data_IF_695674024712
#
_entry.id   IF_695674024712
#
_cell.length_a   1.000
_cell.length_b   1.000
_cell.length_c   1.000
_cell.angle_alpha   90.00
_cell.angle_beta   90.00
_cell.angle_gamma   90.00
#
_symmetry.space_group_name_H-M   'P 1'
#
loop_
_entity.id
_entity.type
_entity.pdbx_description
1 polymer ?
#
# COMPACT_ATOMS: atom_id res chain seq x y z
N UNK A 1 3.68 -17.27 -59.05
CA UNK A 1 3.87 -16.60 -58.71
C UNK A 1 3.87 -16.58 -57.54
N UNK A 2 4.96 -16.50 -56.68
CA UNK A 2 4.66 -16.30 -54.97
C UNK A 2 5.73 -15.21 -54.68
N UNK A 3 4.29 -14.28 -54.40
CA UNK A 3 5.57 -12.81 -53.26
C UNK A 3 4.68 -13.21 -51.98
N UNK A 4 5.74 -13.58 -51.74
CA UNK A 4 6.97 -13.39 -50.38
C UNK A 4 7.18 -11.65 -50.15
N UNK A 5 5.92 -11.68 -49.40
CA UNK A 5 6.04 -10.29 -48.42
C UNK A 5 7.26 -9.89 -46.83
N UNK A 6 8.59 -10.13 -47.25
CA UNK A 6 9.16 -9.65 -46.29
C UNK A 6 8.99 -8.53 -45.36
N UNK A 7 8.65 -8.35 -44.13
CA UNK A 7 8.36 -7.88 -42.82
C UNK A 7 9.60 -7.44 -42.47
N UNK A 8 9.88 -5.80 -42.80
CA UNK A 8 10.74 -5.42 -42.29
C UNK A 8 10.51 -5.68 -41.01
N UNK A 9 11.61 -6.31 -40.32
CA UNK A 9 11.84 -6.29 -38.38
C UNK A 9 13.19 -5.81 -38.38
N UNK A 10 13.90 -5.22 -38.58
CA UNK A 10 15.13 -4.97 -38.81
C UNK A 10 15.37 -3.17 -37.72
N UNK A 11 14.75 -2.77 -38.08
CA UNK A 11 14.84 -1.12 -37.35
C UNK A 11 14.04 -0.99 -35.81
N UNK A 12 13.54 -1.89 -35.18
CA UNK A 12 12.21 -1.81 -34.14
C UNK A 12 13.71 -2.59 -33.34
N UNK A 13 14.07 -3.38 -33.74
CA UNK A 13 15.26 -4.15 -32.53
C UNK A 13 16.39 -2.83 -32.04
N UNK A 14 16.94 -1.95 -32.94
CA UNK A 14 18.25 -1.40 -32.53
C UNK A 14 17.81 0.05 -31.73
N UNK A 15 16.61 0.42 -31.67
CA UNK A 15 16.25 1.75 -30.74
C UNK A 15 15.73 1.23 -29.40
N UNK A 16 15.29 0.12 -29.33
CA UNK A 16 14.99 -0.26 -28.07
C UNK A 16 15.83 -0.97 -26.91
N UNK A 17 16.78 -1.42 -27.77
CA UNK A 17 18.55 -2.57 -26.96
C UNK A 17 19.08 -1.18 -26.04
N UNK A 18 18.73 0.32 -26.39
CA UNK A 18 19.47 1.56 -25.66
C UNK A 18 18.88 2.24 -24.64
N UNK A 19 17.26 2.27 -25.14
CA UNK A 19 16.53 2.77 -23.73
C UNK A 19 15.71 1.85 -22.65
N UNK A 20 15.75 0.51 -23.29
CA UNK A 20 15.25 -0.07 -22.16
C UNK A 20 16.24 -0.61 -20.52
N UNK A 21 17.28 -1.06 -21.32
CA UNK A 21 18.71 -1.43 -20.54
C UNK A 21 18.61 -0.07 -19.72
N UNK A 22 18.11 1.25 -19.73
CA UNK A 22 18.67 2.45 -18.25
C UNK A 22 17.18 2.57 -17.46
N UNK A 23 16.18 1.61 -17.55
CA UNK A 23 15.03 1.57 -16.84
C UNK A 23 15.38 0.85 -15.53
N UNK A 24 16.40 -0.38 -15.77
CA UNK A 24 16.48 -1.41 -14.69
C UNK A 24 18.02 -1.67 -13.99
N UNK A 25 18.14 -0.53 -12.75
CA UNK A 25 19.07 -0.91 -11.79
C UNK A 25 18.18 -1.18 -10.74
N UNK A 26 18.32 -2.36 -10.34
CA UNK A 26 19.64 -2.77 -9.17
C UNK A 26 19.30 -3.32 -8.18
N UNK A 27 19.90 -4.76 -7.88
CA UNK A 27 19.55 -5.58 -6.97
C UNK A 27 18.54 -6.82 -7.17
N UNK A 28 18.70 -7.64 -6.55
CA UNK A 28 17.64 -8.25 -6.12
C UNK A 28 16.02 -7.93 -5.90
N UNK A 29 15.30 -7.31 -6.68
CA UNK A 29 14.17 -6.64 -6.08
C UNK A 29 13.84 -5.43 -5.91
N UNK A 30 14.63 -4.32 -6.23
CA UNK A 30 14.78 -3.36 -6.42
C UNK A 30 15.10 -2.62 -7.79
N UNK A 31 14.27 -1.58 -7.50
CA UNK A 31 14.16 -1.40 -9.21
C UNK A 31 14.29 0.31 -9.22
N UNK A 32 15.35 0.62 -9.60
CA UNK A 32 15.49 2.52 -9.84
C UNK A 32 14.55 2.89 -10.74
N UNK A 33 13.78 4.36 -10.75
CA UNK A 33 12.74 4.70 -11.26
C UNK A 33 13.25 5.44 -12.01
N UNK A 34 13.76 5.79 -13.32
CA UNK A 34 14.98 6.56 -14.28
C UNK A 34 14.23 8.36 -14.17
N UNK A 35 13.16 7.96 -14.39
CA UNK A 35 11.89 9.22 -14.48
C UNK A 35 11.05 9.20 -12.98
N UNK A 36 10.95 10.36 -12.75
CA UNK A 36 9.90 9.92 -11.72
C UNK A 36 8.58 9.63 -12.39
N UNK A 37 7.67 8.69 -11.13
CA UNK A 37 6.41 8.58 -11.18
C UNK A 37 5.57 9.53 -10.22
N UNK A 38 5.15 10.55 -10.60
CA UNK A 38 4.29 11.66 -9.62
C UNK A 38 2.85 11.57 -9.38
N UNK A 39 3.11 11.20 -7.97
CA UNK A 39 1.21 11.29 -7.48
C UNK A 39 0.67 12.50 -7.47
N UNK A 40 0.33 12.64 -8.14
CA UNK A 40 -0.80 13.48 -8.52
C UNK A 40 -1.68 14.26 -7.21
N UNK A 41 -2.78 13.45 -7.07
CA UNK A 41 -3.54 13.47 -5.85
C UNK A 41 -3.99 12.25 -5.34
N UNK A 42 -4.34 12.52 -4.32
CA UNK A 42 -5.00 10.93 -3.64
C UNK A 42 -5.88 12.01 -2.23
N UNK A 43 -6.84 10.45 -2.29
CA UNK A 43 -8.06 11.11 -1.16
C UNK A 43 -8.13 9.72 0.28
N UNK A 44 -8.46 10.14 1.31
CA UNK A 44 -8.91 8.63 2.33
C UNK A 44 -10.18 9.18 2.64
N UNK A 45 -11.04 8.07 2.79
CA UNK A 45 -12.28 7.64 3.31
C UNK A 45 -12.45 6.99 4.26
N UNK A 46 -12.63 7.20 5.66
CA UNK A 46 -12.34 6.54 6.99
C UNK A 46 -13.84 6.18 8.02
N UNK A 47 -13.82 5.18 8.37
CA UNK A 47 -15.32 5.52 8.95
C UNK A 47 -14.57 5.91 10.34
N UNK A 48 -16.18 5.98 11.56
CA UNK A 48 -16.40 6.48 12.93
C UNK A 48 -14.80 6.58 13.71
N UNK A 49 -14.41 5.51 14.20
CA UNK A 49 -13.48 5.11 14.98
C UNK A 49 -12.09 5.92 14.67
N UNK A 50 -11.62 5.80 13.17
CA UNK A 50 -10.74 6.01 12.48
C UNK A 50 -10.80 8.05 12.47
N UNK A 51 -11.93 8.21 12.00
CA UNK A 51 -12.04 9.97 11.93
C UNK A 51 -11.96 10.35 13.49
N UNK A 52 -12.40 9.53 14.75
CA UNK A 52 -12.01 10.11 16.17
C UNK A 52 -10.29 10.17 16.75
N UNK A 53 -9.67 9.59 15.69
CA UNK A 53 -8.01 9.60 15.96
C UNK A 53 -7.20 10.31 15.37
N UNK A 54 -6.17 10.48 15.72
CA UNK A 54 -5.29 11.80 15.49
C UNK A 54 -5.17 12.43 14.57
N UNK A 55 -5.56 11.39 13.09
CA UNK A 55 -5.56 12.47 12.16
C UNK A 55 -7.04 12.43 11.14
N UNK A 56 -8.02 12.54 12.58
CA UNK A 56 -9.76 12.90 12.10
C UNK A 56 -9.33 13.91 10.90
N UNK A 57 -9.37 14.89 11.94
CA UNK A 57 -9.14 16.29 10.85
C UNK A 57 -8.42 16.38 9.33
N UNK A 58 -7.61 15.37 9.34
CA UNK A 58 -7.05 15.28 7.60
C UNK A 58 -7.52 14.60 6.62
N UNK A 59 -8.64 13.64 7.20
CA UNK A 59 -9.09 12.48 6.41
C UNK A 59 -10.24 13.89 5.49
N UNK A 60 -10.48 13.07 4.08
CA UNK A 60 -11.60 14.03 3.42
C UNK A 60 -12.82 13.52 3.41
N UNK A 61 -12.82 12.22 3.96
CA UNK A 61 -14.71 12.19 4.68
C UNK A 61 -14.38 11.31 5.75
N UNK A 62 -15.01 11.41 6.70
CA UNK A 62 -15.23 10.63 7.99
C UNK A 62 -16.67 10.28 8.16
N UNK A 63 -17.12 9.04 8.29
CA UNK A 63 -18.57 8.55 7.53
C UNK A 63 -19.27 8.24 9.34
N UNK A 64 -20.56 9.12 8.78
CA UNK A 64 -21.20 9.14 10.25
C UNK A 64 -21.85 8.19 10.94
N UNK A 65 -21.29 7.06 10.44
CA UNK A 65 -21.38 5.16 11.01
C UNK A 65 -20.57 4.16 10.16
N UNK A 66 -20.29 3.35 10.54
CA UNK A 66 -19.08 2.41 10.09
C UNK A 66 -20.02 1.45 8.25
N UNK A 67 -21.29 1.58 8.26
CA UNK A 67 -22.57 1.12 6.99
C UNK A 67 -22.10 1.96 6.08
N UNK A 68 -21.75 3.14 6.00
CA UNK A 68 -22.09 3.96 5.34
C UNK A 68 -23.60 4.23 4.14
N UNK A 69 -24.47 4.04 4.91
CA UNK A 69 -25.65 3.96 4.30
C UNK A 69 -25.93 2.66 3.90
N UNK A 70 -25.10 1.29 3.70
CA UNK A 70 -25.54 0.24 3.20
C UNK A 70 -26.16 -1.01 4.20
N UNK A 71 -26.52 -1.49 3.48
CA UNK A 71 -27.37 -2.68 4.30
C UNK A 71 -25.90 -3.52 4.68
N UNK A 72 -24.98 -4.32 3.78
CA UNK A 72 -24.18 -5.30 4.47
C UNK A 72 -22.54 -4.09 4.28
N UNK A 73 -21.78 -4.77 5.37
CA UNK A 73 -20.13 -4.65 5.76
C UNK A 73 -19.63 -4.47 4.24
N UNK A 74 -19.83 -5.53 3.40
CA UNK A 74 -18.98 -4.94 2.13
C UNK A 74 -19.40 -4.32 1.25
N UNK A 75 -20.63 -4.27 1.37
CA UNK A 75 -21.32 -3.09 0.20
C UNK A 75 -20.41 -1.36 1.17
N UNK A 76 -20.46 -1.72 2.51
CA UNK A 76 -20.07 -0.29 3.04
C UNK A 76 -18.48 -0.10 2.89
N UNK A 77 -17.79 -1.51 2.11
CA UNK A 77 -15.92 -1.17 1.83
C UNK A 77 -16.04 -1.08 0.46
N UNK A 78 -17.18 -1.39 -0.03
CA UNK A 78 -17.41 -1.01 -1.31
C UNK A 78 -17.39 0.36 -2.11
N UNK A 79 -18.36 1.33 -0.97
CA UNK A 79 -19.02 2.55 -0.82
C UNK A 79 -17.16 3.42 -1.20
N UNK A 80 -16.32 2.71 0.08
CA UNK A 80 -15.15 3.63 0.91
C UNK A 80 -14.18 3.67 -0.54
N UNK A 81 -14.43 2.60 -1.52
CA UNK A 81 -13.27 2.54 -2.66
C UNK A 81 -13.78 3.61 -3.38
N UNK A 82 -15.29 3.52 -3.64
CA UNK A 82 -15.90 4.39 -5.16
C UNK A 82 -15.73 5.95 -4.57
N UNK A 83 -15.91 6.19 -3.20
CA UNK A 83 -16.08 7.79 -2.35
C UNK A 83 -14.10 8.09 -2.76
N UNK A 84 -13.50 7.01 -2.56
CA UNK A 84 -11.63 7.00 -2.39
C UNK A 84 -11.64 7.97 -3.70
N UNK A 85 -11.83 6.89 -4.89
CA UNK A 85 -11.44 6.90 -5.91
C UNK A 85 -12.30 8.30 -6.74
N UNK A 86 -13.35 8.87 -6.17
CA UNK A 86 -13.88 9.38 -6.74
C UNK A 86 -13.24 11.01 -6.65
N UNK A 87 -13.09 10.99 -5.19
CA UNK A 87 -12.11 12.22 -4.94
C UNK A 87 -11.10 12.48 -5.49
N UNK A 88 -9.96 11.36 -5.24
CA UNK A 88 -8.89 11.30 -6.15
C UNK A 88 -8.95 11.69 -7.41
N UNK A 89 -9.76 11.16 -8.51
CA UNK A 89 -9.81 11.76 -9.74
C UNK A 89 -10.45 13.54 -9.86
N UNK A 90 -11.43 13.57 -8.99
CA UNK A 90 -11.74 15.25 -8.68
C UNK A 90 -10.69 15.80 -8.31
N UNK A 91 -9.54 15.66 -7.40
CA UNK A 91 -8.63 16.23 -6.80
C UNK A 91 -7.21 16.31 -8.31
N UNK A 92 -7.29 15.45 -8.94
CA UNK A 92 -6.42 15.58 -9.88
C UNK A 92 -6.73 16.62 -10.87
N UNK A 93 -8.26 17.10 -11.18
CA UNK A 93 -8.76 18.16 -11.91
C UNK A 93 -8.54 16.75 -13.27
N UNK A 94 -8.87 15.89 -13.26
CA UNK A 94 -8.54 14.82 -14.22
C UNK A 94 -9.93 13.99 -15.16
N UNK A 95 -10.18 13.53 -15.68
CA UNK A 95 -11.46 12.91 -16.31
C UNK A 95 -11.46 11.43 -15.79
N UNK A 96 -12.65 10.47 -15.85
CA UNK A 96 -12.41 8.99 -15.49
C UNK A 96 -11.18 8.61 -16.89
N UNK A 97 -11.95 9.24 -18.18
CA UNK A 97 -11.47 8.34 -18.92
C UNK A 97 -10.18 8.57 -19.42
N UNK A 98 -9.13 9.66 -19.22
CA UNK A 98 -7.82 9.87 -19.07
C UNK A 98 -6.94 8.52 -18.36
N UNK A 99 -7.69 8.02 -17.07
CA UNK A 99 -6.97 7.09 -16.51
C UNK A 99 -7.06 5.37 -17.41
N UNK A 100 -5.86 5.00 -17.33
CA UNK A 100 -5.50 3.75 -18.73
C UNK A 100 -5.75 2.47 -17.76
N UNK A 101 -5.30 2.61 -16.44
CA UNK A 101 -5.79 1.36 -15.55
C UNK A 101 -5.82 1.69 -14.27
N UNK A 102 -6.35 0.72 -13.77
CA UNK A 102 -6.59 0.88 -12.17
C UNK A 102 -6.26 -0.25 -11.65
N UNK A 103 -5.58 0.27 -10.79
CA UNK A 103 -4.90 -1.01 -9.53
C UNK A 103 -5.59 -0.75 -8.32
N UNK A 104 -6.44 -2.16 -7.69
CA UNK A 104 -6.51 -2.25 -6.43
C UNK A 104 -7.35 -3.47 -5.76
N UNK A 105 -7.23 -3.52 -4.53
CA UNK A 105 -7.67 -4.88 -4.00
C UNK A 105 -7.70 -4.43 -2.52
N UNK A 106 -8.35 -5.69 -1.55
CA UNK A 106 -9.04 -5.46 -0.67
C UNK A 106 -8.74 -6.77 0.42
N UNK A 107 -9.24 -7.01 1.44
CA UNK A 107 -8.88 -8.36 2.33
C UNK A 107 -9.84 -9.01 2.10
N UNK A 108 -11.28 -8.96 1.40
CA UNK A 108 -11.76 -9.89 0.85
C UNK A 108 -11.26 -10.79 -0.04
N UNK A 109 -12.13 -12.16 -0.04
CA UNK A 109 -12.29 -12.97 -0.99
C UNK A 109 -12.74 -12.53 -2.75
N UNK A 110 -11.71 -13.35 -3.42
CA UNK A 110 -11.85 -12.36 -4.93
C UNK A 110 -11.59 -10.57 -5.15
N UNK A 111 -11.27 -10.17 -4.34
CA UNK A 111 -11.40 -8.87 -3.76
C UNK A 111 -12.80 -8.18 -4.30
N UNK A 112 -14.02 -8.72 -3.40
CA UNK A 112 -15.46 -8.54 -3.67
C UNK A 112 -15.75 -6.75 -3.72
N UNK A 113 -14.94 -6.01 -3.00
CA UNK A 113 -15.08 -4.70 -2.40
C UNK A 113 -14.32 -3.76 -3.66
N UNK A 114 -13.30 -3.96 -4.27
CA UNK A 114 -12.72 -3.72 -5.67
C UNK A 114 -13.96 -3.96 -6.33
N UNK A 115 -14.33 -5.05 -6.67
CA UNK A 115 -14.96 -5.71 -8.03
C UNK A 115 -16.48 -5.04 -8.00
N UNK A 116 -17.07 -4.54 -6.72
CA UNK A 116 -18.33 -3.68 -6.75
C UNK A 116 -18.44 -2.57 -6.65
N UNK A 117 -17.56 -2.48 -5.69
CA UNK A 117 -17.05 -0.50 -5.57
C UNK A 117 -16.61 0.59 -6.65
N UNK A 118 -15.56 -0.30 -7.52
CA UNK A 118 -14.72 0.38 -8.93
C UNK A 118 -15.62 0.27 -9.86
N UNK A 119 -16.84 -1.14 -10.19
CA UNK A 119 -17.09 -1.06 -11.45
C UNK A 119 -17.87 -0.10 -12.35
N UNK A 120 -18.46 1.14 -11.62
CA UNK A 120 -19.10 2.22 -12.13
C UNK A 120 -18.20 2.84 -13.09
N UNK A 121 -16.69 3.08 -12.44
CA UNK A 121 -15.81 3.71 -13.46
C UNK A 121 -15.69 2.90 -15.25
N UNK A 122 -15.24 1.91 -15.32
CA UNK A 122 -15.17 1.68 -16.75
C UNK A 122 -13.79 1.47 -16.86
N UNK A 123 -12.97 1.60 -15.82
CA UNK A 123 -11.23 1.64 -16.05
C UNK A 123 -11.15 0.38 -16.07
N UNK A 124 -9.95 -0.05 -16.97
CA UNK A 124 -9.43 -1.91 -16.73
C UNK A 124 -9.15 -1.49 -15.54
N UNK A 125 -9.33 -2.60 -14.97
CA UNK A 125 -9.00 -3.28 -13.58
C UNK A 125 -7.76 -4.52 -13.54
N UNK A 126 -6.85 -3.91 -12.68
CA UNK A 126 -6.01 -5.18 -12.26
C UNK A 126 -6.26 -5.31 -10.62
N UNK A 127 -7.00 -6.63 -10.30
CA UNK A 127 -7.01 -6.53 -8.80
C UNK A 127 -5.98 -7.41 -8.55
N UNK A 128 -5.25 -6.86 -7.42
CA UNK A 128 -4.05 -7.15 -6.62
C UNK A 128 -4.83 -7.68 -4.80
N UNK A 129 -3.27 -8.35 -4.74
CA UNK A 129 -3.78 -9.28 -3.50
C UNK A 129 -2.31 -9.22 -2.50
N UNK A 130 -1.83 -8.70 -1.61
CA UNK A 130 -0.71 -8.86 -0.78
C UNK A 130 -0.87 -7.90 0.28
N UNK A 131 -2.21 -8.61 1.26
CA UNK A 131 -2.90 -8.74 2.57
C UNK A 131 -3.00 -7.23 2.54
N UNK A 132 -2.14 -6.77 3.91
CA UNK A 132 -2.51 -5.41 4.36
C UNK A 132 -1.25 -4.53 3.46
N UNK A 133 -0.30 -4.97 2.52
CA UNK A 133 0.58 -4.80 1.89
C UNK A 133 0.13 -4.61 0.50
N UNK A 134 -1.56 -4.47 0.49
CA UNK A 134 -1.60 -4.07 -1.17
C UNK A 134 -1.61 -2.34 -1.19
N UNK A 135 -1.39 -1.94 -0.43
CA UNK A 135 -1.97 -0.22 -0.92
C UNK A 135 0.18 -0.37 -1.76
N UNK A 136 0.90 -1.03 -1.02
CA UNK A 136 2.81 -0.40 -1.49
C UNK A 136 2.14 -1.51 -2.83
N UNK A 137 2.04 -2.85 -3.33
CA UNK A 137 1.92 -3.41 -4.21
C UNK A 137 1.09 -2.68 -5.21
N UNK A 138 0.01 -2.10 -5.21
CA UNK A 138 -1.02 -1.55 -6.37
C UNK A 138 0.17 -0.14 -6.90
N UNK A 139 0.38 0.76 -5.96
CA UNK A 139 1.09 1.62 -6.38
C UNK A 139 2.56 1.41 -6.54
N UNK A 140 3.42 0.27 -6.43
CA UNK A 140 4.52 -0.35 -7.48
C UNK A 140 4.47 -0.73 -8.56
N UNK A 141 3.38 -2.02 -8.77
CA UNK A 141 2.88 -1.95 -10.42
C UNK A 141 2.53 -0.79 -11.03
N UNK A 142 1.67 0.36 -10.05
CA UNK A 142 1.18 1.52 -11.06
C UNK A 142 2.28 1.96 -11.51
N UNK A 143 3.26 2.15 -10.65
CA UNK A 143 4.87 3.02 -11.12
C UNK A 143 5.58 2.27 -12.41
N UNK A 144 5.54 0.67 -12.17
CA UNK A 144 6.19 0.18 -13.60
C UNK A 144 5.72 0.18 -14.90
N UNK A 145 3.98 0.45 -14.54
CA UNK A 145 3.48 0.01 -15.95
C UNK A 145 3.43 1.84 -16.93
N UNK A 146 3.53 2.80 -15.65
CA UNK A 146 4.07 4.32 -16.09
C UNK A 146 4.92 4.38 -16.51
N UNK A 147 5.86 3.76 -15.87
CA UNK A 147 7.62 4.03 -16.09
C UNK A 147 7.60 3.45 -17.36
N UNK A 148 7.48 2.12 -17.71
CA UNK A 148 7.44 0.82 -18.92
C UNK A 148 6.46 1.92 -20.13
N UNK A 149 5.82 3.31 -19.80
CA UNK A 149 5.31 3.93 -20.96
C UNK A 149 4.17 3.20 -21.32
N UNK A 150 3.83 2.37 -20.67
CA UNK A 150 2.11 1.67 -20.89
C UNK A 150 1.18 2.40 -20.90
N UNK A 151 1.36 3.51 -20.00
CA UNK A 151 0.43 4.64 -19.44
C UNK A 151 0.69 5.65 -19.41
N UNK A 152 0.16 6.75 -19.23
CA UNK A 152 0.42 8.26 -18.82
C UNK A 152 0.32 8.19 -17.42
N UNK A 153 -1.54 7.85 -17.00
CA UNK A 153 -2.19 7.95 -15.90
C UNK A 153 -2.55 6.46 -15.36
N UNK A 154 -2.56 6.00 -14.34
CA UNK A 154 -3.09 5.24 -13.44
C UNK A 154 -3.43 5.65 -11.88
N UNK A 155 -4.48 4.74 -11.59
CA UNK A 155 -4.93 5.22 -9.99
C UNK A 155 -4.89 3.48 -9.87
N UNK A 156 -4.40 4.17 -7.77
CA UNK A 156 -4.25 3.08 -7.02
C UNK A 156 -5.93 3.37 -6.02
N UNK A 157 -6.07 1.97 -5.80
CA UNK A 157 -7.25 2.03 -4.49
C UNK A 157 -7.14 0.82 -3.71
N UNK A 158 -6.97 1.40 -2.12
CA UNK A 158 -6.92 -0.32 -1.37
C UNK A 158 -8.26 0.32 -0.10
N UNK A 159 -8.39 -0.83 0.39
CA UNK A 159 -9.28 -0.44 1.40
C UNK A 159 -9.72 -1.47 2.34
N UNK A 160 -9.58 -1.62 4.04
CA UNK A 160 -10.10 -2.17 4.45
C UNK A 160 -11.49 -1.69 5.25
N UNK A 161 -12.26 -2.75 5.95
CA UNK A 161 -13.17 -2.64 6.88
C UNK A 161 -12.61 -3.68 7.78
N UNK A 162 -13.65 -2.84 9.14
CA UNK A 162 -13.21 -4.27 10.44
C UNK A 162 -14.25 -5.06 10.62
N UNK A 163 -15.26 -4.77 10.07
CA UNK A 163 -16.30 -6.45 10.09
C UNK A 163 -16.64 -6.97 8.68
N UNK A 164 -16.02 -6.48 7.64
CA UNK A 164 -16.12 -7.54 6.24
C UNK A 164 -14.86 -8.14 6.56
N UNK A 165 -13.28 -7.40 6.55
CA UNK A 165 -12.49 -8.13 7.05
C UNK A 165 -12.30 -9.46 8.03
N UNK A 166 -12.72 -8.83 9.16
CA UNK A 166 -12.49 -9.60 10.31
C UNK A 166 -13.39 -11.08 9.96
N UNK A 167 -14.35 -11.34 9.21
CA UNK A 167 -14.75 -12.10 8.89
C UNK A 167 -13.98 -13.16 8.17
N UNK A 168 -13.08 -12.62 7.82
CA UNK A 168 -12.33 -13.91 6.64
C UNK A 168 -10.85 -13.78 7.64
N UNK A 169 -10.48 -13.77 8.54
CA UNK A 169 -9.40 -13.94 9.86
C UNK A 169 -9.77 -14.29 11.38
N UNK A 170 -10.50 -13.79 11.62
CA UNK A 170 -11.57 -13.84 13.31
C UNK A 170 -12.93 -14.59 12.73
N UNK A 171 -12.60 -15.71 12.79
CA UNK A 171 -14.04 -16.97 12.64
C UNK A 171 -14.23 -17.66 13.90
N UNK A 172 -15.10 -17.34 14.65
CA UNK A 172 -16.59 -16.54 14.92
C UNK A 172 -16.46 -15.17 15.22
N UNK A 173 -16.83 -14.39 14.36
CA UNK A 173 -17.04 -12.74 14.58
C UNK A 173 -17.16 -12.76 16.38
N UNK A 174 -17.85 -13.98 17.07
CA UNK A 174 -18.37 -13.31 18.93
C UNK A 174 -17.59 -13.78 19.68
N UNK A 175 -16.57 -13.90 19.13
CA UNK A 175 -15.21 -13.72 20.14
C UNK A 175 -14.15 -12.74 19.46
N UNK A 176 -14.85 -11.64 18.65
CA UNK A 176 -14.21 -10.69 18.87
C UNK A 176 -13.66 -9.88 19.84
N UNK A 177 -14.22 -9.45 20.78
CA UNK A 177 -13.77 -8.66 21.60
C UNK A 177 -12.90 -9.29 22.55
N UNK A 178 -12.13 -10.52 22.58
CA UNK A 178 -11.71 -11.42 23.41
C UNK A 178 -9.82 -11.15 22.80
N UNK A 179 -9.73 -10.11 22.16
CA UNK A 179 -8.49 -9.85 21.81
C UNK A 179 -7.30 -9.97 22.99
N UNK A 180 -6.26 -10.39 22.49
CA UNK A 180 -5.31 -10.31 23.17
C UNK A 180 -4.59 -9.08 22.91
N UNK A 181 -3.39 -8.45 23.99
CA UNK A 181 -2.73 -7.10 23.26
C UNK A 181 -1.76 -7.29 22.42
N UNK A 182 -1.51 -7.67 21.85
CA UNK A 182 -0.55 -8.36 20.42
C UNK A 182 -1.68 -8.02 19.46
N UNK A 183 -2.86 -8.33 19.42
CA UNK A 183 -3.68 -8.33 18.41
C UNK A 183 -4.01 -6.53 17.68
N UNK A 184 -4.14 -6.45 16.92
CA UNK A 184 -4.63 -5.11 15.99
C UNK A 184 -5.90 -4.60 15.64
N UNK A 185 -6.22 -3.84 15.45
CA UNK A 185 -7.72 -3.09 15.16
C UNK A 185 -7.87 -3.48 13.86
N UNK A 186 -8.56 -3.86 12.64
CA UNK A 186 -8.27 -3.41 11.13
C UNK A 186 -9.10 -1.92 11.33
N UNK A 187 -8.42 -1.70 10.31
CA UNK A 187 -9.06 0.02 10.05
C UNK A 187 -10.25 0.17 8.96
N UNK A 188 -10.84 0.73 9.26
CA UNK A 188 -12.19 0.92 8.30
C UNK A 188 -12.03 2.44 7.32
N UNK A 189 -11.27 2.17 6.13
CA UNK A 189 -10.81 2.97 5.68
C UNK A 189 -10.62 2.78 3.98
N UNK A 190 -10.41 3.77 3.51
CA UNK A 190 -9.68 3.55 1.76
C UNK A 190 -9.27 4.49 1.35
N UNK A 191 -8.33 4.17 0.78
CA UNK A 191 -7.20 5.56 -0.01
C UNK A 191 -6.94 4.98 -1.12
N UNK A 192 -7.26 6.48 -2.06
CA UNK A 192 -7.25 6.12 -3.89
C UNK A 192 -5.77 7.17 -3.99
N UNK A 193 -5.33 7.01 -4.79
CA UNK A 193 -3.96 7.82 -5.47
C UNK A 193 -4.54 7.82 -6.80
N UNK A 194 -3.90 9.02 -7.75
CA UNK A 194 -3.70 9.21 -9.08
C UNK A 194 -2.24 9.06 -9.64
N UNK A 195 -1.69 8.51 -10.19
CA UNK A 195 -0.41 8.55 -10.27
C UNK A 195 -0.02 8.83 -11.78
N UNK A 196 0.81 9.39 -12.45
CA UNK A 196 1.19 10.25 -13.63
C UNK A 196 2.77 10.36 -14.25
N UNK A 197 3.08 10.08 -15.17
CA UNK A 197 4.32 9.78 -16.22
C UNK A 197 4.92 11.44 -16.35
N UNK A 198 4.05 12.38 -16.27
CA UNK A 198 4.23 13.39 -16.36
C UNK A 198 4.41 14.79 -15.29
N UNK A 199 5.00 15.46 -14.95
CA UNK A 199 5.15 16.28 -14.28
C UNK A 199 4.11 17.16 -13.90
N UNK A 200 2.89 17.70 -13.02
CA UNK A 200 1.77 18.68 -12.54
C UNK A 200 2.70 19.34 -12.10
N UNK A 201 1.38 20.88 -11.72
CA UNK A 201 2.15 22.00 -11.15
C UNK A 201 1.75 21.76 -9.58
N UNK A 202 1.06 20.59 -8.82
CA UNK A 202 0.59 20.50 -7.77
C UNK A 202 0.51 19.32 -7.45
N UNK A 203 1.77 18.43 -7.89
CA UNK A 203 2.67 16.98 -7.51
C UNK A 203 2.62 17.10 -6.22
N UNK A 204 2.40 16.31 -5.11
CA UNK A 204 2.10 15.63 -3.74
C UNK A 204 3.32 15.08 -3.35
N UNK A 205 4.26 14.24 -4.31
CA UNK A 205 4.83 13.21 -4.32
C UNK A 205 5.63 12.85 -5.15
N UNK A 206 7.01 12.26 -5.61
CA UNK A 206 7.08 11.47 -6.03
C UNK A 206 7.64 9.97 -5.83
N UNK A 207 7.70 9.61 -6.67
CA UNK A 207 8.06 8.20 -6.54
C UNK A 207 9.49 7.52 -7.62
N UNK A 208 10.41 7.02 -6.56
CA UNK A 208 11.89 7.49 -7.09
C UNK A 208 12.59 6.09 -7.18
N UNK A 209 12.04 4.98 -6.40
CA UNK A 209 12.74 4.04 -6.62
C UNK A 209 11.48 2.77 -5.83
N UNK A 210 11.32 1.64 -6.12
CA UNK A 210 10.67 0.67 -5.94
C UNK A 210 11.30 -0.48 -5.28
N UNK A 211 11.08 -1.14 -4.09
CA UNK A 211 11.76 -2.72 -3.83
C UNK A 211 10.52 -3.71 -3.61
N UNK A 212 10.24 -4.62 -4.62
CA UNK A 212 9.09 -5.59 -4.33
C UNK A 212 9.43 -6.72 -3.34
N UNK A 213 8.66 -6.88 -2.29
CA UNK A 213 8.68 -7.71 -1.16
C UNK A 213 9.04 -9.49 -2.11
N UNK A 214 9.38 -10.15 -1.52
CA UNK A 214 9.52 -11.42 -0.77
C UNK A 214 8.61 -12.25 0.35
N UNK A 215 7.96 -13.53 -0.26
CA UNK A 215 7.33 -14.07 0.75
C UNK A 215 8.31 -14.54 2.16
N UNK A 216 7.79 -14.40 3.06
CA UNK A 216 8.92 -14.49 4.20
C UNK A 216 8.47 -15.68 5.40
N UNK A 217 8.64 -16.84 5.79
CA UNK A 217 7.74 -17.38 6.77
C UNK A 217 8.86 -17.83 7.63
N UNK A 218 8.50 -17.72 8.81
CA UNK A 218 9.47 -17.72 10.20
C UNK A 218 8.30 -18.86 11.30
N UNK A 219 7.39 -19.63 10.66
CA UNK A 219 6.52 -20.67 10.95
C UNK A 219 5.94 -20.44 11.94
N UNK A 220 5.70 -19.33 12.06
CA UNK A 220 4.29 -18.25 13.26
C UNK A 220 3.04 -18.52 12.63
N UNK A 221 2.06 -19.10 13.43
CA UNK A 221 0.89 -19.34 13.09
C UNK A 221 -0.24 -18.94 14.43
N UNK A 222 0.23 -17.79 15.33
CA UNK A 222 -0.69 -17.07 15.83
C UNK A 222 -1.36 -15.86 14.80
N UNK A 223 -2.73 -16.06 14.78
CA UNK A 223 -3.39 -15.02 13.87
C UNK A 223 -3.75 -13.83 14.75
N UNK A 224 -3.72 -13.96 16.12
CA UNK A 224 -3.85 -12.82 17.12
C UNK A 224 -2.49 -11.72 17.19
N UNK A 225 -0.98 -12.18 16.65
CA UNK A 225 -0.17 -11.21 16.67
C UNK A 225 0.87 -11.42 15.01
N UNK A 226 -0.35 -10.78 14.19
CA UNK A 226 -0.02 -10.42 13.21
C UNK A 226 1.26 -9.62 12.64
N UNK A 227 1.48 -8.76 13.60
CA UNK A 227 3.11 -7.70 13.31
C UNK A 227 4.35 -8.90 13.65
N UNK A 228 4.28 -9.93 14.44
CA UNK A 228 5.54 -10.58 14.11
C UNK A 228 5.48 -11.14 13.57
N UNK A 229 4.45 -11.88 12.28
CA UNK A 229 4.42 -12.89 11.24
C UNK A 229 5.08 -11.69 9.98
N UNK A 230 4.45 -10.51 10.23
CA UNK A 230 4.81 -9.48 8.87
C UNK A 230 6.57 -8.72 9.44
N UNK A 231 6.74 -8.35 10.58
CA UNK A 231 7.91 -8.30 10.82
C UNK A 231 9.20 -8.70 9.60
N UNK A 232 9.38 -10.36 9.89
CA UNK A 232 10.72 -10.71 8.97
C UNK A 232 10.40 -10.07 7.51
N UNK A 233 8.82 -10.05 6.81
CA UNK A 233 8.79 -9.52 5.67
C UNK A 233 9.67 -7.75 5.39
N UNK A 234 9.21 -7.68 6.39
CA UNK A 234 9.25 -6.06 6.54
C UNK A 234 10.83 -5.86 6.61
N UNK A 235 12.15 -6.32 7.40
CA UNK A 235 12.82 -6.58 7.75
C UNK A 235 14.15 -6.74 6.81
N UNK A 236 13.52 -7.90 5.81
CA UNK A 236 13.61 -8.27 4.52
C UNK A 236 13.82 -7.06 3.26
N UNK A 237 12.63 -6.50 3.47
CA UNK A 237 12.44 -5.38 2.22
C UNK A 237 13.70 -4.27 2.65
N UNK A 238 13.18 -3.76 3.84
CA UNK A 238 13.77 -2.85 4.27
C UNK A 238 15.29 -2.65 4.13
N UNK A 239 16.01 -4.47 4.22
CA UNK A 239 17.36 -4.11 4.51
C UNK A 239 17.99 -4.30 2.84
N UNK A 240 17.13 -5.27 2.00
CA UNK A 240 17.26 -5.33 0.49
C UNK A 240 17.45 -3.31 -0.23
N UNK A 241 16.50 -3.12 0.43
CA UNK A 241 16.38 -1.67 -0.27
C UNK A 241 17.42 -0.61 0.00
N UNK A 242 17.86 -0.87 1.25
CA UNK A 242 19.18 -0.30 1.80
C UNK A 242 20.37 -0.71 0.74
N UNK A 243 20.50 -1.91 0.87
CA UNK A 243 21.39 -2.46 0.01
C UNK A 243 21.46 -1.97 -1.48
N UNK A 244 20.57 -2.50 -2.02
CA UNK A 244 20.93 -1.97 -3.98
C UNK A 244 20.24 -0.43 -3.57
N UNK A 245 20.36 0.38 -2.85
CA UNK A 245 20.57 1.77 -3.33
C UNK A 245 21.77 2.21 -2.77
N UNK A 246 22.66 1.22 -2.09
CA UNK A 246 23.48 1.80 -1.36
C UNK A 246 23.06 3.36 -0.32
N UNK A 247 22.53 3.13 0.55
CA UNK A 247 22.02 3.45 1.85
C UNK A 247 21.81 3.47 2.86
N UNK A 248 22.11 4.16 4.04
CA UNK A 248 21.84 4.24 5.27
C UNK A 248 20.16 4.45 6.01
N UNK A 249 20.20 4.14 6.90
CA UNK A 249 19.02 4.31 7.64
C UNK A 249 19.02 5.91 7.37
N UNK A 250 19.97 6.66 7.92
CA UNK A 250 19.78 7.95 8.57
C UNK A 250 19.54 8.84 6.67
N UNK A 251 19.94 8.05 5.80
CA UNK A 251 19.41 9.02 4.24
C UNK A 251 17.54 8.86 4.18
N UNK A 252 16.72 8.34 4.73
CA UNK A 252 15.15 8.64 4.68
C UNK A 252 14.78 9.51 6.18
N UNK A 253 14.27 10.65 6.13
CA UNK A 253 13.91 11.04 7.20
C UNK A 253 12.63 9.98 7.82
N UNK A 254 12.39 9.58 6.98
CA UNK A 254 11.44 8.37 7.45
C UNK A 254 11.88 6.92 7.13
N UNK A 255 11.88 6.00 7.46
CA UNK A 255 11.10 4.53 7.28
C UNK A 255 9.91 3.90 7.67
N UNK A 256 8.79 4.17 7.05
CA UNK A 256 7.57 3.97 7.37
C UNK A 256 6.63 2.69 6.95
N UNK A 257 6.43 1.75 8.07
CA UNK A 257 5.94 0.69 8.30
C UNK A 257 4.42 0.57 8.03
N UNK A 258 3.42 -0.24 7.39
CA UNK A 258 2.09 -0.17 7.23
C UNK A 258 1.37 -0.51 8.61
N UNK A 259 1.44 -1.32 9.28
CA UNK A 259 0.54 -1.64 10.22
C UNK A 259 1.09 -3.15 10.98
N UNK A 260 2.44 -2.78 11.58
CA UNK A 260 3.35 -3.81 12.62
C UNK A 260 3.01 -3.81 13.83
N UNK A 261 2.51 -2.12 14.57
CA UNK A 261 1.96 -2.32 15.54
C UNK A 261 2.71 -2.41 16.43
N UNK A 262 2.99 -2.31 17.85
CA UNK A 262 3.46 -1.98 18.96
C UNK A 262 4.10 -3.15 19.29
N UNK A 263 4.00 -4.40 18.54
CA UNK A 263 4.79 -5.90 18.67
C UNK A 263 5.51 -6.02 17.63
N UNK A 264 5.23 -5.95 16.20
CA UNK A 264 6.06 -6.23 15.48
C UNK A 264 6.99 -4.95 15.20
N UNK A 265 6.75 -4.15 15.39
CA UNK A 265 8.04 -2.70 15.18
C UNK A 265 9.12 -2.72 16.13
N UNK A 266 8.87 -3.90 17.61
CA UNK A 266 9.96 -4.13 18.10
C UNK A 266 10.88 -5.40 17.18
N UNK A 267 9.92 -6.25 17.13
CA UNK A 267 10.63 -7.35 16.61
C UNK A 267 11.34 -6.83 15.10
N UNK A 268 10.50 -5.94 14.36
CA UNK A 268 11.68 -5.47 13.51
C UNK A 268 12.64 -4.75 13.21
N UNK A 269 13.19 -3.97 14.59
CA UNK A 269 14.30 -3.34 15.62
C UNK A 269 14.78 -4.50 15.64
N UNK A 270 14.63 -5.07 16.10
CA UNK A 270 15.50 -6.43 16.76
C UNK A 270 16.38 -6.91 15.41
N UNK A 271 15.34 -7.35 14.44
CA UNK A 271 15.73 -8.31 13.09
C UNK A 271 16.80 -6.96 12.54
N UNK A 272 16.46 -5.92 12.44
CA UNK A 272 17.51 -4.76 11.78
C UNK A 272 18.87 -4.82 12.27
N UNK A 273 18.51 -4.89 13.53
CA UNK A 273 20.10 -4.67 14.20
C UNK A 273 20.43 -5.85 14.23
N UNK A 274 20.24 -7.63 13.69
CA UNK A 274 20.91 -8.53 13.81
C UNK A 274 21.91 -7.88 12.54
N UNK A 275 21.36 -7.33 11.29
CA UNK A 275 21.47 -7.06 10.04
C UNK A 275 23.19 -5.49 10.20
N UNK A 276 23.32 -5.25 11.61
CA UNK A 276 24.19 -4.51 11.65
C UNK A 276 23.66 -2.86 10.92
N UNK A 277 21.96 -2.41 11.09
CA UNK A 277 21.01 -1.50 10.73
C UNK A 277 20.14 -1.18 11.62
N UNK A 278 20.52 -0.38 12.55
CA UNK A 278 19.68 0.26 13.29
C UNK A 278 18.68 1.17 12.28
N UNK A 279 17.14 1.40 13.01
CA UNK A 279 16.43 2.14 12.10
C UNK A 279 15.11 2.63 13.22
N UNK A 280 15.46 2.29 14.17
CA UNK A 280 14.76 2.98 15.34
C UNK A 280 14.02 4.30 15.63
N UNK A 281 15.55 5.11 15.43
CA UNK A 281 15.47 6.73 14.91
C UNK A 281 14.89 7.15 14.31
N UNK A 282 14.84 6.76 12.84
CA UNK A 282 13.88 7.05 11.96
C UNK A 282 12.53 6.38 11.61
N UNK A 283 12.10 5.41 12.29
CA UNK A 283 11.25 4.33 11.78
C UNK A 283 9.81 5.34 12.81
N UNK A 284 8.99 5.04 11.84
CA UNK A 284 7.36 4.82 12.18
C UNK A 284 6.32 3.92 11.82
N UNK A 285 5.15 3.73 12.27
CA UNK A 285 4.11 2.66 11.53
C UNK A 285 3.13 3.32 11.86
N UNK A 286 2.32 3.02 10.46
CA UNK A 286 1.29 3.57 10.29
C UNK A 286 -0.19 3.35 11.06
N UNK A 287 -0.07 1.94 12.09
CA UNK A 287 -0.97 1.28 12.78
C UNK A 287 -0.65 1.64 14.27
N UNK A 288 0.77 2.40 14.68
CA UNK A 288 0.86 2.83 15.85
C UNK A 288 0.48 4.09 16.20
N UNK A 289 0.44 5.23 14.78
CA UNK A 289 -0.21 6.52 14.60
C UNK A 289 -1.94 7.07 14.46
N UNK A 290 -2.44 5.96 14.29
CA UNK A 290 -3.51 5.87 13.25
C UNK A 290 -4.81 6.10 14.95
N UNK A 291 -4.67 5.37 15.57
CA UNK A 291 -5.34 5.27 16.85
C UNK A 291 -4.89 5.92 18.34
N UNK A 292 -5.46 6.52 18.97
CA UNK A 292 -5.23 7.39 20.07
C UNK A 292 -5.20 5.71 21.36
N UNK A 293 -4.44 5.89 22.40
CA UNK A 293 -4.31 4.91 23.30
C UNK A 293 -5.55 4.60 24.05
N UNK A 294 -6.39 5.92 23.87
CA UNK A 294 -8.00 5.27 24.68
C UNK A 294 -8.46 4.84 23.85
N UNK A 295 -9.13 4.28 22.58
CA UNK A 295 -9.73 4.23 21.29
C UNK A 295 -9.31 2.26 21.09
N UNK A 296 -8.62 1.87 22.46
CA UNK A 296 -9.03 -0.21 22.34
C UNK A 296 -8.51 -0.45 21.34
N UNK A 297 -7.45 0.29 20.68
CA UNK A 297 -6.60 -0.64 19.19
C UNK A 297 -6.18 -1.54 19.55
N UNK A 298 -5.34 -1.86 20.88
CA UNK A 298 -4.46 -3.06 21.43
C UNK A 298 -3.61 -2.78 20.75
N UNK A 299 -2.63 -3.45 19.83
CA UNK A 299 -1.23 -3.08 19.16
C UNK A 299 -1.59 -1.90 18.06
N UNK A 300 -2.27 -1.48 17.92
CA UNK A 300 -2.50 -0.61 16.95
C UNK A 300 -3.59 -1.12 15.53
N UNK A 301 -3.27 0.13 14.75
CA UNK A 301 -4.26 -0.33 13.49
C UNK A 301 -3.43 -1.41 12.40
N UNK A 302 -4.45 -2.11 11.77
CA UNK A 302 -3.92 -3.07 10.98
C UNK A 302 -5.04 -3.25 9.72
N UNK A 303 -4.50 -3.58 8.68
CA UNK A 303 -5.37 -4.04 7.18
C UNK A 303 -4.75 -2.75 6.05
N UNK A 304 -5.04 -2.80 4.95
CA UNK A 304 -4.25 -2.33 3.61
C UNK A 304 -5.30 -0.83 3.62
N UNK A 305 -6.23 -0.69 4.07
CA UNK A 305 -6.89 0.92 4.49
C UNK A 305 -5.71 1.71 5.31
N UNK A 306 -5.31 0.73 6.37
CA UNK A 306 -4.14 1.51 7.92
C UNK A 306 -3.26 2.25 6.77
N UNK A 307 -2.53 2.39 6.18
CA UNK A 307 -1.27 2.38 5.53
C UNK A 307 -1.82 3.34 4.11
N UNK A 308 -2.90 2.92 3.40
CA UNK A 308 -3.26 3.73 2.35
C UNK A 308 -4.13 5.30 2.94
N UNK A 309 -4.97 5.16 3.95
CA UNK A 309 -5.55 6.75 4.61
C UNK A 309 -4.36 7.33 5.16
N UNK A 310 -3.43 6.95 5.93
CA UNK A 310 -2.56 7.33 6.47
C UNK A 310 -1.07 8.20 5.44
N UNK A 311 -1.36 7.44 4.85
CA UNK A 311 -0.45 7.86 3.18
C UNK A 311 -0.78 9.14 2.71
N UNK A 312 -2.36 8.88 2.88
CA UNK A 312 -3.38 10.20 1.66
C UNK A 312 -3.02 11.24 2.54
N UNK A 313 -3.65 11.20 4.38
CA UNK A 313 -3.83 12.27 4.88
C UNK A 313 -2.95 12.74 5.58
N UNK A 314 -1.73 11.81 5.58
CA UNK A 314 -0.49 12.65 6.87
C UNK A 314 0.58 12.53 5.75
N UNK A 315 1.05 11.85 5.38
CA UNK A 315 2.47 11.19 4.99
C UNK A 315 2.80 12.19 3.65
N UNK A 316 1.80 12.21 2.75
CA UNK A 316 2.12 13.36 1.57
C UNK A 316 2.13 14.58 2.02
N UNK A 317 1.23 15.01 2.70
CA UNK A 317 1.48 16.49 3.35
C UNK A 317 2.41 16.75 3.80
N UNK A 318 3.40 16.23 4.41
CA UNK A 318 4.76 16.26 4.82
C UNK A 318 5.57 16.22 4.38
N UNK A 319 5.62 15.03 2.56
CA UNK A 319 6.48 15.69 1.48
C UNK A 319 5.90 16.85 0.77
N UNK A 320 4.78 17.07 0.42
CA UNK A 320 4.44 18.01 -0.13
C UNK A 320 5.26 19.80 0.28
N UNK A 321 4.70 19.83 1.46
CA UNK A 321 5.16 20.67 2.96
C UNK A 321 6.73 20.52 2.47
N UNK A 322 7.79 19.95 1.53
CA UNK A 322 8.76 19.88 2.14
C UNK A 322 9.50 19.37 3.19
N UNK A 323 8.57 19.05 4.47
CA UNK A 323 9.31 18.93 5.69
C UNK A 323 9.93 17.38 5.95
N UNK A 324 9.24 16.68 5.01
CA UNK A 324 10.19 14.97 5.07
C UNK A 324 10.21 15.40 3.31
N UNK A 325 11.59 15.16 2.80
CA UNK A 325 12.73 15.30 1.45
C UNK A 325 12.74 13.87 0.91
N UNK A 326 12.59 12.68 1.56
CA UNK A 326 12.87 11.54 1.34
C UNK A 326 12.13 10.35 2.26
N UNK A 327 11.25 9.43 1.87
CA UNK A 327 10.82 8.46 2.88
C UNK A 327 11.20 7.09 1.93
N UNK A 328 11.14 6.31 2.58
CA UNK A 328 10.60 4.70 2.26
C UNK A 328 9.34 3.71 3.06
N UNK A 329 8.37 3.98 2.15
CA UNK A 329 7.29 3.78 2.85
C UNK A 329 7.06 2.27 2.29
N UNK A 330 6.81 1.17 3.59
CA UNK A 330 6.66 0.08 3.22
C UNK A 330 5.45 -0.95 3.94
N UNK A 331 4.53 -0.79 3.60
CA UNK A 331 3.41 -1.38 3.60
C UNK A 331 3.12 -3.00 3.21
N UNK A 332 2.98 -3.60 5.05
CA UNK A 332 2.83 -4.90 5.56
C UNK A 332 2.18 -5.60 5.61
N UNK A 333 1.91 -7.15 5.14
CA UNK A 333 0.66 -7.72 5.07
C UNK A 333 1.33 -9.15 5.73
N UNK A 334 0.62 -9.80 6.24
CA UNK A 334 0.23 -11.23 6.46
C UNK A 334 -0.78 -12.22 5.62
N UNK A 335 -0.46 -13.16 5.14
CA UNK A 335 -0.92 -13.80 4.17
C UNK A 335 -1.56 -15.38 5.17
N UNK A 336 -2.90 -14.60 5.73
CA UNK A 336 -3.68 -15.57 6.35
C UNK A 336 -5.09 -15.55 5.69
N UNK A 337 -5.07 -17.33 5.59
CA UNK A 337 -6.77 -17.62 5.07
C UNK A 337 -7.57 -18.33 6.01
N UNK A 338 -8.64 -18.29 6.16
CA UNK A 338 -9.44 -19.33 6.68
C UNK A 338 -8.76 -21.35 6.42
N UNK A 339 -9.03 -21.18 5.29
CA UNK A 339 -8.50 -22.14 4.57
C UNK A 339 -6.78 -22.84 5.04
N UNK A 340 -6.16 -21.84 5.20
CA UNK A 340 -3.89 -22.10 5.61
C UNK A 340 -4.72 -22.31 7.16
N UNK A 341 -5.12 -21.60 7.66
CA UNK A 341 -5.51 -21.47 9.51
C UNK A 341 -6.13 -22.58 9.76
N UNK A 342 -7.27 -23.00 9.63
CA UNK A 342 -7.77 -24.64 9.71
C UNK A 342 -7.16 -25.43 9.34
N UNK A 343 -5.79 -25.21 8.46
CA UNK A 343 -4.73 -26.68 7.83
C UNK A 343 -3.96 -27.00 8.48
N UNK A 344 -3.79 -25.80 9.91
CA UNK A 344 -2.63 -25.77 10.58
C UNK A 344 -1.20 -25.19 9.68
N UNK A 345 -1.39 -24.24 9.05
CA UNK A 345 -0.36 -24.26 7.93
C UNK A 345 0.23 -22.63 8.66
N UNK A 346 1.03 -21.98 8.81
CA UNK A 346 2.07 -21.17 9.16
C UNK A 346 1.62 -20.02 8.25
N UNK A 347 1.87 -18.38 8.43
CA UNK A 347 1.61 -17.46 8.51
C UNK A 347 2.65 -16.41 7.36
N UNK A 348 2.91 -16.26 6.41
CA UNK A 348 4.07 -15.79 5.71
C UNK A 348 3.79 -14.22 5.37
N UNK A 349 5.03 -13.80 6.01
CA UNK A 349 4.52 -12.48 6.02
C UNK A 349 5.39 -11.87 4.21
N UNK A 350 4.69 -11.15 3.79
CA UNK A 350 4.80 -10.10 2.96
C UNK A 350 5.17 -8.57 2.42
N UNK A 351 6.15 -7.43 2.35
CA UNK A 351 6.32 -6.06 2.30
C UNK A 351 6.91 -5.22 1.23
N UNK A 352 6.09 -4.44 0.81
CA UNK A 352 6.29 -3.78 -1.05
C UNK A 352 6.51 -2.48 -0.25
N UNK A 353 8.15 -2.51 -0.74
CA UNK A 353 8.34 -0.50 -0.83
C UNK A 353 8.62 0.46 -1.77
N UNK A 354 8.22 1.40 -1.71
CA UNK A 354 8.41 2.80 -2.38
C UNK A 354 9.40 4.27 -1.77
N UNK A 355 10.17 4.24 -2.42
CA UNK A 355 11.29 5.52 -2.30
C UNK A 355 10.18 6.75 -2.77
N UNK A 356 9.45 7.12 -1.70
CA UNK A 356 9.16 8.34 -2.23
C UNK A 356 9.81 9.91 -2.02
N UNK A 357 9.85 10.66 -2.49
CA UNK A 357 10.71 12.18 -2.54
C UNK A 357 9.57 13.31 -2.97
N UNK A 358 10.00 14.75 -2.01
CA UNK A 358 9.14 15.46 -1.90
C UNK A 358 9.32 16.21 -3.28
N UNK A 359 7.96 17.30 -4.18
CA UNK A 359 8.44 17.43 -4.92
C UNK A 359 8.83 18.88 -5.17
N UNK A 360 9.13 19.35 -3.95
CA UNK A 360 10.18 20.71 -3.97
C UNK A 360 11.65 20.49 -3.76
#
# INVERSE_FOLDING_TARGET
MKNSRKYKLKEWEISMETEVGAIFEQGRGSIKIPMPIYIKASASVVGTKEGEGPFGELYDIVGKDDKFGCDTWEEAESTLQKEALTLAIGKSGMKKEEISYLFAGDLLGQSIASSFGLGAFEIPLAGMYGACSTCGLTMAMATIVLAGGMAQYAACVTSSHFASAEKEFRFPLGYGNQRPLSATWTVTGSGAFVLSSSKGTADRALVAGITLGKLVDYGLKDSMNMGACMAPAAADTIYRNLVDFGRNPEDYDKIITGDLGSVGQKVLWDLMREKGMDISGVHMDCGMEIYDSSQDAHAGGSGCGCSAVVLSAYILKQLEEGIWKRILFVPTGALLSKTSFNEGQSIPGIAHALELVSPK
#
